data_IF_075045459390
#
_entry.id   IF_075045459390
#
_cell.length_a   1.000
_cell.length_b   1.000
_cell.length_c   1.000
_cell.angle_alpha   90.00
_cell.angle_beta   90.00
_cell.angle_gamma   90.00
#
_symmetry.space_group_name_H-M   'P 1'
#
loop_
_entity.id
_entity.type
_entity.pdbx_description
1 polymer ?
#
# COMPACT_ATOMS: atom_id res chain seq x y z
N UNK A 1 15.09 4.13 -2.67
CA UNK A 1 14.05 3.34 -2.87
C UNK A 1 12.75 3.38 -2.14
N UNK A 2 11.77 3.67 -2.57
CA UNK A 2 10.56 3.63 -2.24
C UNK A 2 10.34 2.15 -1.40
N UNK A 3 9.74 2.24 -0.16
CA UNK A 3 9.89 0.71 0.01
C UNK A 3 7.64 0.89 0.25
N UNK A 4 7.16 -0.39 0.16
CA UNK A 4 5.75 0.36 -0.20
C UNK A 4 5.17 -1.25 0.31
N UNK A 5 4.24 -1.16 1.67
CA UNK A 5 3.73 -2.38 2.37
C UNK A 5 2.30 -2.44 1.87
N UNK A 6 1.49 -3.19 0.98
CA UNK A 6 -0.06 -3.62 0.82
C UNK A 6 -0.52 -4.72 2.25
N UNK A 7 -1.27 -4.19 3.23
CA UNK A 7 -1.79 -4.33 4.23
C UNK A 7 -2.84 -5.40 4.00
N UNK A 8 -3.09 -6.57 3.79
CA UNK A 8 -4.36 -6.71 3.50
C UNK A 8 -4.77 -8.02 3.78
N UNK A 9 -5.96 -8.51 4.12
CA UNK A 9 -6.49 -9.93 4.48
C UNK A 9 -6.65 -11.24 3.39
N UNK A 10 -5.99 -10.75 2.32
CA UNK A 10 -6.89 -11.18 1.06
C UNK A 10 -5.67 -12.47 0.58
N UNK A 11 -6.57 -13.18 -0.18
CA UNK A 11 -5.56 -14.69 -0.42
C UNK A 11 -4.01 -14.64 -1.05
N UNK A 12 -3.29 -15.20 -0.95
CA UNK A 12 -2.01 -15.20 -1.71
C UNK A 12 -2.19 -14.71 -3.45
N UNK A 13 -3.22 -15.55 -3.99
CA UNK A 13 -3.62 -14.81 -5.59
C UNK A 13 -4.10 -13.38 -5.71
N UNK A 14 -5.26 -12.80 -4.57
CA UNK A 14 -5.47 -11.19 -4.90
C UNK A 14 -4.40 -10.54 -4.29
N UNK A 15 -3.65 -11.08 -2.83
CA UNK A 15 -2.42 -10.23 -2.98
C UNK A 15 -1.33 -10.26 -3.72
N UNK A 16 -1.00 -10.71 -4.39
CA UNK A 16 -0.53 -10.79 -5.92
C UNK A 16 -0.65 -9.33 -6.40
N UNK A 17 -2.27 -9.41 -6.88
CA UNK A 17 -2.77 -8.95 -8.23
C UNK A 17 -2.92 -7.70 -7.63
N UNK A 18 -3.08 -7.29 -6.34
CA UNK A 18 -3.32 -5.64 -5.53
C UNK A 18 -1.72 -5.54 -5.59
N UNK A 19 -0.36 -5.88 -4.94
CA UNK A 19 1.06 -5.56 -5.48
C UNK A 19 1.05 -5.09 -6.69
N UNK A 20 0.94 -5.97 -7.96
CA UNK A 20 1.43 -5.68 -8.98
C UNK A 20 0.65 -4.42 -9.61
N UNK A 21 -0.81 -4.05 -9.37
CA UNK A 21 -1.28 -2.92 -9.59
C UNK A 21 -0.72 -1.40 -8.66
N UNK A 22 -0.55 -1.55 -7.53
CA UNK A 22 0.48 -0.78 -7.16
C UNK A 22 1.71 -0.55 -7.51
N UNK A 23 2.39 -1.31 -7.73
CA UNK A 23 3.40 -1.15 -9.04
C UNK A 23 3.54 -0.65 -9.94
N UNK A 24 1.98 -1.04 -11.14
CA UNK A 24 1.78 -0.29 -11.85
C UNK A 24 1.50 1.09 -11.88
N UNK A 25 0.56 1.29 -10.97
CA UNK A 25 0.68 2.88 -10.30
C UNK A 25 1.72 3.83 -9.72
N UNK A 26 2.75 3.55 -9.28
CA UNK A 26 4.13 3.76 -8.74
C UNK A 26 5.03 4.13 -10.43
N UNK A 27 5.05 3.01 -11.32
CA UNK A 27 5.51 2.94 -12.13
C UNK A 27 5.15 4.57 -13.21
N UNK A 28 3.87 4.38 -13.55
CA UNK A 28 3.05 5.13 -14.10
C UNK A 28 2.86 6.73 -13.80
N UNK A 29 3.22 6.89 -12.41
CA UNK A 29 3.80 8.09 -11.63
C UNK A 29 5.32 8.63 -11.81
N UNK A 30 5.66 7.95 -12.11
CA UNK A 30 7.82 8.10 -11.88
C UNK A 30 8.18 7.79 -11.76
N UNK A 31 7.67 6.98 -10.45
CA UNK A 31 8.60 6.21 -9.18
C UNK A 31 9.07 4.93 -9.86
N UNK A 32 10.53 5.39 -10.04
CA UNK A 32 11.41 4.26 -11.04
C UNK A 32 12.00 3.16 -10.21
N UNK A 33 12.59 3.91 -8.66
CA UNK A 33 12.85 3.05 -7.69
C UNK A 33 12.12 2.56 -6.47
N UNK A 34 11.48 1.28 -6.78
CA UNK A 34 10.99 0.70 -5.68
C UNK A 34 10.82 -0.65 -5.22
N UNK A 35 10.46 -0.86 -3.60
CA UNK A 35 10.42 -2.02 -3.35
C UNK A 35 8.64 -2.31 -3.05
N UNK A 36 8.23 -3.17 -3.26
CA UNK A 36 6.70 -4.00 -2.73
C UNK A 36 6.47 -5.12 -1.71
N UNK A 37 6.23 -5.08 -1.24
CA UNK A 37 5.18 -6.20 -0.21
C UNK A 37 4.26 -6.29 0.00
N UNK A 38 3.29 -7.36 0.55
CA UNK A 38 2.41 -7.79 1.07
C UNK A 38 2.23 -8.31 2.24
N UNK A 39 1.50 -7.91 2.97
CA UNK A 39 1.14 -8.89 4.48
C UNK A 39 -0.02 -8.86 5.23
N UNK A 40 -0.67 -9.91 5.83
CA UNK A 40 -1.91 -9.41 6.57
C UNK A 40 -1.51 -8.15 7.61
N UNK A 41 -2.75 -7.67 7.99
CA UNK A 41 -2.73 -6.42 8.50
C UNK A 41 -2.23 -6.56 9.97
N UNK A 42 -2.37 -7.79 10.30
CA UNK A 42 -1.84 -8.10 11.79
C UNK A 42 -0.48 -7.69 11.64
N UNK A 43 0.03 -8.56 10.68
CA UNK A 43 1.65 -8.64 10.04
C UNK A 43 1.85 -7.17 10.04
N UNK A 44 1.45 -6.38 9.24
CA UNK A 44 2.07 -5.12 9.13
C UNK A 44 1.55 -4.26 10.35
N UNK A 45 1.54 -4.04 11.30
CA UNK A 45 1.11 -3.45 12.80
C UNK A 45 2.74 -3.73 12.96
N UNK A 46 3.50 -4.56 13.08
CA UNK A 46 5.01 -5.03 13.42
C UNK A 46 6.27 -4.06 12.20
N UNK A 47 5.31 -4.60 11.17
CA UNK A 47 6.80 -4.17 9.79
C UNK A 47 6.46 -2.77 9.63
N UNK A 48 5.15 -2.24 9.31
CA UNK A 48 4.73 -0.69 9.21
C UNK A 48 6.12 0.06 9.40
N UNK A 49 6.20 0.60 10.16
CA UNK A 49 7.76 1.45 10.62
C UNK A 49 8.52 1.63 9.96
N UNK A 50 9.39 0.18 8.93
CA UNK A 50 10.11 0.16 7.88
C UNK A 50 10.07 0.23 6.09
N UNK A 51 8.46 1.01 5.99
CA UNK A 51 7.99 1.33 4.70
C UNK A 51 7.73 2.47 4.70
N UNK A 52 7.86 3.45 3.66
CA UNK A 52 7.87 4.39 3.33
C UNK A 52 6.19 4.96 3.25
N UNK A 53 5.60 3.84 2.41
CA UNK A 53 4.12 4.24 2.23
C UNK A 53 4.01 3.00 2.66
N UNK A 54 2.27 2.72 3.36
CA UNK A 54 1.51 1.71 3.96
C UNK A 54 0.02 1.44 3.05
N UNK A 55 -0.22 0.87 2.78
CA UNK A 55 -1.64 0.97 2.14
C UNK A 55 -2.72 -0.39 2.48
N UNK A 56 -3.99 -0.14 3.02
CA UNK A 56 -4.70 -0.84 3.64
C UNK A 56 -5.85 -0.21 3.55
N UNK A 57 -7.38 -1.17 3.30
CA UNK A 57 -8.32 -0.69 3.12
C UNK A 57 -8.79 0.01 4.61
N UNK A 58 -9.59 1.34 3.56
CA UNK A 58 -10.64 1.98 4.94
C UNK A 58 -11.08 1.29 6.23
N UNK A 59 -11.32 0.38 5.82
CA UNK A 59 -12.27 -0.36 6.69
C UNK A 59 -11.32 -0.95 7.63
N UNK A 60 -10.01 -0.98 7.90
CA UNK A 60 -8.72 -1.49 8.52
C UNK A 60 -7.54 -0.59 8.29
N UNK A 61 -7.73 0.63 7.87
CA UNK A 61 -6.61 1.76 8.38
C UNK A 61 -6.09 1.93 9.69
N UNK A 62 -7.40 2.07 10.71
CA UNK A 62 -7.29 2.65 11.63
C UNK A 62 -6.49 1.72 12.54
N UNK A 63 -6.23 0.35 12.45
CA UNK A 63 -5.26 -0.43 12.95
C UNK A 63 -4.19 -0.69 12.33
N UNK A 64 -3.34 0.37 11.87
CA UNK A 64 -2.40 0.97 11.38
C UNK A 64 -1.83 2.45 11.79
N UNK A 65 -2.84 3.13 12.38
CA UNK A 65 -2.75 4.42 13.09
C UNK A 65 -1.38 4.48 14.09
N UNK A 66 -0.29 5.13 13.69
CA UNK A 66 0.63 5.53 14.85
C UNK A 66 1.63 3.99 14.45
N UNK A 67 1.42 3.53 13.84
CA UNK A 67 2.45 2.17 13.36
C UNK A 67 3.28 2.54 12.08
N UNK A 68 3.31 3.43 11.46
CA UNK A 68 4.38 3.89 10.40
C UNK A 68 4.45 5.42 10.71
N UNK A 69 6.06 5.71 10.02
CA UNK A 69 6.23 7.25 10.22
C UNK A 69 6.25 7.72 8.94
N UNK A 70 5.76 6.70 7.75
CA UNK A 70 5.83 7.03 6.26
C UNK A 70 4.15 7.12 6.21
N UNK A 71 3.68 7.57 4.90
CA UNK A 71 2.34 7.94 4.28
C UNK A 71 1.46 6.10 4.49
N UNK A 72 0.53 6.44 5.35
CA UNK A 72 -0.58 5.82 5.90
C UNK A 72 -1.68 5.81 4.49
N UNK A 73 -2.14 5.06 3.78
CA UNK A 73 -3.17 5.23 2.52
C UNK A 73 -3.99 4.52 2.35
N UNK A 74 -5.12 5.06 2.74
CA UNK A 74 -6.30 3.94 2.67
C UNK A 74 -7.25 3.63 1.20
N UNK A 75 -7.55 2.84 0.99
CA UNK A 75 -8.83 2.36 -0.23
C UNK A 75 -9.71 1.74 0.27
N UNK A 76 -11.30 2.14 -0.31
CA UNK A 76 -12.11 1.49 -0.47
C UNK A 76 -12.29 0.19 -0.86
N UNK A 77 -11.47 0.22 -2.80
CA UNK A 77 -11.49 -0.68 -3.14
C UNK A 77 -9.62 -1.27 -3.56
N UNK A 78 -8.96 -1.96 -2.82
CA UNK A 78 -7.92 -2.45 -2.93
C UNK A 78 -7.67 -3.27 -4.85
N UNK A 79 -8.57 -3.20 -5.18
CA UNK A 79 -8.49 -3.66 -6.77
C UNK A 79 -8.58 -2.40 -7.96
N UNK A 80 -9.35 -1.57 -7.11
CA UNK A 80 -9.24 -0.22 -8.71
C UNK A 80 -7.95 0.65 -8.56
N UNK A 81 -7.42 0.60 -9.94
CA UNK A 81 -6.62 1.00 -10.26
C UNK A 81 -6.61 2.29 -10.31
N UNK A 82 -7.64 3.08 -10.55
CA UNK A 82 -8.20 4.68 -10.71
C UNK A 82 -7.73 5.11 -9.24
N UNK A 83 -8.40 4.37 -8.01
CA UNK A 83 -7.99 4.52 -7.11
C UNK A 83 -7.18 4.32 -6.25
N UNK A 84 -6.36 3.81 -6.46
CA UNK A 84 -4.91 3.67 -5.82
C UNK A 84 -3.96 4.46 -6.79
N UNK A 85 -4.10 4.62 -8.12
CA UNK A 85 -3.73 5.77 -8.59
C UNK A 85 -3.89 7.06 -8.16
N UNK A 86 -4.44 7.28 -8.10
CA UNK A 86 -5.19 9.31 -7.52
C UNK A 86 -4.81 9.30 -5.90
N UNK A 87 -4.76 8.21 -5.22
CA UNK A 87 -4.49 7.79 -4.00
C UNK A 87 -2.85 8.12 -3.43
N UNK A 88 -2.18 7.63 -4.65
CA UNK A 88 -0.98 7.46 -4.09
C UNK A 88 0.07 8.59 -5.25
N UNK A 89 -0.79 9.42 -5.78
CA UNK A 89 -0.48 10.53 -6.66
C UNK A 89 -0.78 11.52 -5.63
N UNK A 90 -1.39 11.41 -4.91
CA UNK A 90 -2.36 12.68 -3.28
C UNK A 90 -0.75 12.58 -2.56
N UNK A 91 -0.37 11.09 -2.23
CA UNK A 91 0.27 10.94 -0.92
C UNK A 91 2.14 11.31 -1.67
N UNK A 92 2.66 11.51 -2.98
CA UNK A 92 3.97 11.67 -3.37
C UNK A 92 3.82 12.71 -3.65
N UNK A 93 3.01 13.58 -3.83
CA UNK A 93 2.88 15.11 -4.12
C UNK A 93 3.16 15.80 -2.88
#
# INVERSE_FOLDING_TARGET
MVKVLTACGNGMGSSMVIKMKVENALRGLGVTNFESASCSVGEAKGLAAGYDIVIASNHLISELEGRTNGKLIGLDNLMDDNEIKTKLEAALK
#
